data_IF_748148560002
#
_entry.id   IF_748148560002
#
_cell.length_a   1.000
_cell.length_b   1.000
_cell.length_c   1.000
_cell.angle_alpha   90.00
_cell.angle_beta   90.00
_cell.angle_gamma   90.00
#
_symmetry.space_group_name_H-M   'P 1'
#
loop_
_entity.id
_entity.type
_entity.pdbx_description
1 polymer ?
#
# COMPACT_ATOMS: atom_id res chain seq x y z
N UNK A 1 -3.03 62.76 -3.10
CA UNK A 1 -3.86 62.03 -2.59
C UNK A 1 -4.53 60.59 -3.58
N UNK A 2 -4.91 61.25 -4.82
CA UNK A 2 -4.83 60.07 -5.86
C UNK A 2 -4.25 58.96 -6.17
N UNK A 3 -3.07 59.36 -6.10
CA UNK A 3 -2.34 58.43 -6.18
C UNK A 3 -1.89 57.37 -5.70
N UNK A 4 -2.47 57.32 -4.39
CA UNK A 4 -1.76 56.58 -2.60
C UNK A 4 -2.81 55.45 -3.10
N UNK A 5 -4.10 56.10 -3.61
CA UNK A 5 -5.20 54.94 -3.40
C UNK A 5 -5.02 53.69 -4.56
N UNK A 6 -4.61 54.00 -5.98
CA UNK A 6 -4.50 53.14 -7.12
C UNK A 6 -3.20 52.39 -6.26
N UNK A 7 -2.60 52.34 -5.82
CA UNK A 7 -1.18 51.40 -5.30
C UNK A 7 -1.97 50.48 -4.43
N UNK A 8 -2.66 50.55 -3.37
CA UNK A 8 -3.13 49.91 -2.26
C UNK A 8 -4.17 49.02 -3.25
N UNK A 9 -4.94 49.07 -4.17
CA UNK A 9 -5.82 48.43 -4.59
C UNK A 9 -5.15 47.45 -5.39
N UNK A 10 -3.88 47.65 -6.39
CA UNK A 10 -2.86 46.82 -7.04
C UNK A 10 -2.48 45.63 -6.15
N UNK A 11 -2.15 45.74 -4.58
CA UNK A 11 -1.35 45.15 -3.70
C UNK A 11 -2.50 43.87 -2.93
N UNK A 12 -3.89 44.11 -2.88
CA UNK A 12 -5.29 43.34 -2.35
C UNK A 12 -5.00 42.25 -3.42
N UNK A 13 -4.97 42.30 -4.74
CA UNK A 13 -5.69 41.56 -5.75
C UNK A 13 -4.48 40.53 -6.05
N UNK A 14 -3.05 40.36 -5.94
CA UNK A 14 -2.08 39.54 -5.92
C UNK A 14 -1.98 38.86 -4.63
N UNK A 15 -2.79 39.26 -3.48
CA UNK A 15 -2.47 37.71 -2.56
C UNK A 15 -4.13 36.84 -2.53
N UNK A 16 -4.43 37.04 -3.22
CA UNK A 16 -5.59 36.19 -3.32
C UNK A 16 -5.34 34.96 -4.03
N UNK A 17 -5.00 35.09 -5.28
CA UNK A 17 -4.04 33.81 -5.70
C UNK A 17 -3.54 32.78 -5.90
N UNK A 18 -2.66 33.37 -4.25
CA UNK A 18 -1.54 31.97 -3.72
C UNK A 18 -2.20 31.27 -2.97
N UNK A 19 -3.70 31.21 -2.66
CA UNK A 19 -4.99 30.14 -1.76
C UNK A 19 -4.65 29.35 -2.38
N UNK A 20 -5.01 28.89 -4.00
CA UNK A 20 -5.99 28.15 -4.62
C UNK A 20 -5.04 27.07 -4.66
N UNK A 21 -4.16 26.69 -4.34
CA UNK A 21 -3.10 25.67 -5.02
C UNK A 21 -2.57 25.00 -3.82
N UNK A 22 -3.32 24.37 -2.78
CA UNK A 22 -2.60 23.40 -1.55
C UNK A 22 -2.73 22.23 -2.35
N UNK A 23 -1.20 21.69 -2.72
CA UNK A 23 -0.93 20.82 -3.50
C UNK A 23 -1.29 20.26 -2.21
N UNK A 24 -2.23 19.13 -2.14
CA UNK A 24 -2.34 18.21 -1.25
C UNK A 24 -0.81 16.66 -1.84
N UNK A 25 -0.24 17.44 -0.78
CA UNK A 25 1.33 16.37 -0.73
C UNK A 25 0.48 15.31 0.23
N UNK A 26 -0.26 14.12 -0.41
CA UNK A 26 -0.01 12.98 0.34
C UNK A 26 1.23 12.53 0.64
N UNK A 27 1.40 12.12 1.63
CA UNK A 27 2.28 11.26 2.63
C UNK A 27 1.86 10.27 1.63
N UNK A 28 3.18 9.46 0.95
CA UNK A 28 3.40 7.98 0.78
C UNK A 28 3.55 7.33 2.54
N UNK A 29 2.55 6.08 2.30
CA UNK A 29 2.05 5.38 3.85
C UNK A 29 3.01 4.28 3.94
N UNK A 30 3.75 4.22 5.15
CA UNK A 30 4.73 2.95 5.12
C UNK A 30 3.36 1.59 5.40
N UNK A 31 4.10 0.79 5.06
CA UNK A 31 3.15 -0.43 5.11
C UNK A 31 4.63 -1.78 5.15
N UNK A 32 3.82 -2.64 5.87
CA UNK A 32 4.89 -3.81 5.99
C UNK A 32 3.76 -4.92 5.57
N UNK A 33 4.30 -5.56 4.54
CA UNK A 33 3.67 -7.69 4.08
C UNK A 33 4.77 -8.08 4.47
N UNK A 34 4.05 -9.35 5.19
CA UNK A 34 4.55 -10.60 5.74
C UNK A 34 3.56 -11.93 4.69
N UNK A 35 4.38 -12.78 4.61
CA UNK A 35 4.02 -13.87 4.05
C UNK A 35 4.74 -15.19 4.66
N UNK A 36 3.85 -16.21 5.33
CA UNK A 36 4.51 -17.14 6.28
C UNK A 36 3.92 -18.46 5.97
N UNK A 37 4.50 -19.35 6.64
CA UNK A 37 4.33 -20.96 6.52
C UNK A 37 4.89 -21.81 6.90
N UNK A 38 4.26 -23.00 7.29
CA UNK A 38 4.87 -23.64 8.50
C UNK A 38 5.40 -24.74 7.70
N UNK A 39 4.36 -24.52 6.65
CA UNK A 39 4.68 -26.10 5.11
C UNK A 39 5.48 -25.89 3.79
N UNK A 40 5.36 -24.39 3.49
CA UNK A 40 5.75 -24.32 2.46
C UNK A 40 6.72 -23.08 2.65
N UNK A 41 8.26 -23.97 1.76
CA UNK A 41 9.56 -23.29 2.27
C UNK A 41 9.30 -21.86 0.53
N UNK A 42 9.02 -22.20 -0.10
CA UNK A 42 9.28 -21.13 -1.27
C UNK A 42 7.60 -20.23 -1.78
N UNK A 43 7.33 -19.21 -2.07
CA UNK A 43 6.05 -18.77 -2.96
C UNK A 43 6.71 -17.61 -3.92
N UNK A 44 6.31 -17.53 -4.54
CA UNK A 44 5.69 -16.37 -5.57
C UNK A 44 5.05 -15.31 -4.94
N UNK A 45 5.39 -13.89 -5.13
CA UNK A 45 5.24 -13.07 -4.57
C UNK A 45 5.20 -11.78 -4.93
N UNK A 46 3.76 -10.99 -5.01
CA UNK A 46 3.50 -10.20 -5.85
C UNK A 46 2.89 -9.02 -4.92
N UNK A 47 3.43 -7.24 -5.34
CA UNK A 47 2.81 -6.54 -4.17
C UNK A 47 2.90 -5.06 -4.58
N UNK A 48 2.36 -3.78 -4.60
CA UNK A 48 2.35 -2.96 -4.58
C UNK A 48 3.17 -2.05 -3.43
N UNK A 49 4.02 -0.89 -4.27
CA UNK A 49 4.58 0.03 -3.84
C UNK A 49 4.15 1.07 -4.19
N UNK A 50 5.01 2.66 -3.95
CA UNK A 50 5.24 3.82 -4.87
C UNK A 50 5.36 3.90 -5.78
N UNK A 51 5.98 3.11 -6.43
CA UNK A 51 6.63 2.58 -7.99
C UNK A 51 5.82 1.50 -8.46
N UNK A 52 4.44 0.79 -7.97
CA UNK A 52 4.07 0.45 -9.00
C UNK A 52 4.65 -1.07 -8.32
N UNK A 53 3.54 -1.94 -9.25
CA UNK A 53 3.62 -3.69 -8.61
C UNK A 53 5.27 -3.97 -9.36
N UNK A 54 5.34 -4.91 -8.22
CA UNK A 54 6.56 -5.72 -8.15
C UNK A 54 6.01 -7.30 -7.78
N UNK A 55 7.43 -7.54 -8.87
CA UNK A 55 6.86 -9.42 -8.64
C UNK A 55 8.00 -10.04 -8.07
N UNK A 56 8.36 -11.35 -7.17
CA UNK A 56 9.35 -11.64 -6.75
C UNK A 56 9.10 -13.27 -6.88
N UNK A 57 9.95 -13.69 -7.62
CA UNK A 57 9.83 -15.33 -7.68
C UNK A 57 10.62 -16.30 -6.89
N UNK A 58 9.83 -17.33 -6.41
CA UNK A 58 10.54 -18.27 -5.78
C UNK A 58 11.43 -17.79 -4.31
N UNK A 59 10.43 -16.74 -3.77
CA UNK A 59 11.34 -16.14 -2.71
C UNK A 59 11.14 -17.08 -1.45
N UNK A 60 12.19 -17.66 -0.60
CA UNK A 60 12.22 -18.03 0.50
C UNK A 60 10.96 -17.60 2.14
N UNK A 61 10.40 -18.63 2.68
CA UNK A 61 9.37 -18.01 3.56
C UNK A 61 9.90 -18.77 4.91
N UNK A 62 10.21 -17.61 5.94
CA UNK A 62 8.54 -16.68 5.95
C UNK A 62 10.27 -15.43 5.01
N UNK A 63 8.51 -14.74 4.53
CA UNK A 63 8.88 -13.60 4.09
C UNK A 63 8.46 -12.40 4.40
N UNK A 64 9.26 -11.15 4.64
CA UNK A 64 8.47 -9.61 5.02
C UNK A 64 9.07 -8.51 4.31
N UNK A 65 8.76 -7.77 3.94
CA UNK A 65 8.86 -6.27 3.56
C UNK A 65 8.21 -5.43 3.62
N UNK A 66 9.12 -3.86 4.21
CA UNK A 66 8.67 -2.75 4.66
C UNK A 66 8.31 -1.87 3.14
N UNK A 67 7.50 -1.44 2.88
CA UNK A 67 7.36 -0.19 1.22
C UNK A 67 6.45 0.61 1.81
N UNK A 68 6.82 1.43 1.09
CA UNK A 68 6.13 2.97 0.97
C UNK A 68 4.77 2.89 -0.56
N UNK A 69 3.35 3.05 0.21
CA UNK A 69 2.58 3.26 -1.00
C UNK A 69 1.64 4.44 -1.08
N UNK A 70 0.90 4.83 -2.01
CA UNK A 70 0.60 6.08 -2.13
C UNK A 70 -0.64 6.58 -1.23
N UNK A 71 -1.53 5.54 -0.85
CA UNK A 71 -2.57 5.43 0.24
C UNK A 71 -3.02 4.07 0.99
N UNK A 72 -2.35 3.58 1.98
CA UNK A 72 -3.23 2.26 2.02
C UNK A 72 -4.62 1.58 1.99
N UNK A 73 -5.49 2.38 1.98
CA UNK A 73 -6.93 2.06 2.02
C UNK A 73 -7.89 2.02 0.47
N UNK A 74 -6.48 2.92 -0.32
CA UNK A 74 -7.32 2.87 -1.58
C UNK A 74 -7.03 1.53 -2.75
N UNK A 75 -7.57 1.23 -3.40
CA UNK A 75 -7.83 -0.06 -4.67
C UNK A 75 -6.53 0.43 -4.90
N UNK A 76 -5.79 -0.79 -5.22
CA UNK A 76 -4.49 -0.99 -6.18
C UNK A 76 -4.63 0.07 -7.29
N UNK A 77 -3.82 0.42 -8.25
CA UNK A 77 -2.30 0.56 -8.08
C UNK A 77 -1.66 1.63 -7.06
N UNK A 78 -2.83 2.06 -6.08
CA UNK A 78 -2.30 3.21 -5.05
C UNK A 78 -2.24 2.80 -3.93
N UNK A 79 -2.85 1.89 -3.96
CA UNK A 79 -2.97 0.94 -2.72
C UNK A 79 -2.64 -0.14 -1.71
N UNK A 80 -2.93 -0.66 -0.94
CA UNK A 80 -1.71 -1.48 -0.18
C UNK A 80 -2.64 -2.98 -0.97
N UNK A 81 -1.72 -4.00 -1.51
CA UNK A 81 -1.92 -5.44 -2.40
C UNK A 81 -0.44 -5.97 -1.90
N UNK A 82 -0.80 -7.05 -1.31
CA UNK A 82 0.17 -8.55 -1.27
C UNK A 82 -0.55 -9.55 -1.56
N UNK A 83 -0.12 -10.67 -2.59
CA UNK A 83 -0.28 -12.18 -3.07
C UNK A 83 0.78 -12.67 -2.60
N UNK A 84 0.08 -14.26 -2.31
CA UNK A 84 1.52 -15.04 -2.37
C UNK A 84 0.73 -16.51 -3.89
N UNK A 85 2.29 -16.98 -4.09
CA UNK A 85 1.32 -17.84 -5.02
C UNK A 85 2.33 -19.10 -4.89
N UNK A 86 1.27 -20.30 -4.66
CA UNK A 86 2.34 -21.44 -3.92
C UNK A 86 1.70 -22.61 -4.75
N UNK A 87 0.97 -22.65 -5.81
CA UNK A 87 -0.15 -23.70 -6.76
C UNK A 87 0.47 -24.62 -6.94
N UNK A 88 2.15 -25.26 -7.27
CA UNK A 88 2.74 -26.45 -7.86
C UNK A 88 2.77 -27.68 -6.18
N UNK A 89 3.15 -26.29 -4.96
CA UNK A 89 3.10 -27.28 -3.84
C UNK A 89 2.20 -27.44 -2.78
N UNK A 90 0.71 -26.95 -3.11
CA UNK A 90 -0.42 -26.62 -2.66
C UNK A 90 -0.70 -27.68 -2.19
N UNK A 91 -1.44 -28.22 -1.20
CA UNK A 91 -2.29 -29.14 -0.60
C UNK A 91 -3.19 -28.79 0.48
N UNK A 92 -4.06 -30.13 0.94
CA UNK A 92 -4.77 -29.40 2.43
C UNK A 92 -3.70 -29.62 3.51
N UNK A 93 -4.37 -28.61 4.08
CA UNK A 93 -3.54 -28.20 5.44
C UNK A 93 -2.29 -27.68 5.25
N UNK A 94 -1.86 -27.77 4.26
CA UNK A 94 -0.58 -26.91 3.80
C UNK A 94 -0.97 -24.90 3.54
N UNK A 95 -1.16 -24.78 4.62
CA UNK A 95 -1.42 -22.95 5.25
C UNK A 95 -0.61 -21.81 4.44
N UNK A 96 -0.75 -21.20 4.00
CA UNK A 96 -0.10 -19.78 3.90
C UNK A 96 -1.02 -18.49 4.36
N UNK A 97 -0.32 -17.69 4.91
CA UNK A 97 -0.87 -16.60 5.80
C UNK A 97 -0.23 -15.32 4.87
N UNK A 98 -0.89 -14.72 4.37
CA UNK A 98 -0.53 -13.38 3.60
C UNK A 98 -1.27 -11.80 4.21
N UNK A 99 -0.18 -11.20 4.82
CA UNK A 99 -0.83 -9.94 5.81
C UNK A 99 0.12 -8.77 5.51
N UNK A 100 -0.70 -7.98 5.56
CA UNK A 100 -0.23 -6.31 5.63
C UNK A 100 -0.94 -6.19 7.00
N UNK A 101 0.33 -5.54 7.60
CA UNK A 101 0.17 -4.39 9.11
C UNK A 101 0.99 -3.52 8.55
N UNK A 102 0.42 -2.14 9.15
CA UNK A 102 -0.26 -0.60 9.07
C UNK A 102 -0.13 -0.20 10.24
N UNK A 103 0.79 0.83 10.72
CA UNK A 103 0.75 1.38 12.11
C UNK A 103 0.60 0.05 13.13
N UNK A 104 1.64 -0.71 12.86
CA UNK A 104 1.56 -1.92 13.94
C UNK A 104 0.59 -2.82 14.32
N UNK A 105 -0.36 -2.53 13.53
CA UNK A 105 -1.68 -3.10 13.52
C UNK A 105 -2.06 -4.33 12.18
N UNK A 106 -2.29 -5.42 12.33
CA UNK A 106 -3.02 -6.51 11.38
C UNK A 106 -4.04 -5.84 10.68
N UNK A 107 -3.99 -5.37 9.43
CA UNK A 107 -4.98 -4.52 8.71
C UNK A 107 -5.53 -5.73 7.57
N UNK A 108 -5.05 -6.69 7.23
CA UNK A 108 -5.62 -7.95 6.42
C UNK A 108 -4.22 -9.28 7.35
N UNK A 109 -5.08 -10.35 6.92
CA UNK A 109 -4.75 -11.59 6.56
C UNK A 109 -5.85 -12.34 6.28
N UNK A 110 -4.62 -12.99 5.13
CA UNK A 110 -5.94 -14.08 4.12
C UNK A 110 -4.81 -15.35 4.11
N UNK A 111 -5.45 -16.26 5.01
CA UNK A 111 -4.95 -17.75 5.60
C UNK A 111 -5.47 -18.83 4.22
N UNK A 112 -4.62 -19.34 3.75
CA UNK A 112 -5.31 -20.10 2.74
C UNK A 112 -4.42 -21.39 2.70
N UNK A 113 -4.85 -22.95 1.80
CA UNK A 113 -4.20 -24.21 1.45
C UNK A 113 -4.46 -23.81 0.18
N UNK A 114 -5.00 -23.56 -0.62
CA UNK A 114 -5.38 -23.90 -2.21
C UNK A 114 -4.37 -23.45 -3.13
N UNK A 115 -2.99 -22.81 -2.73
CA UNK A 115 -1.68 -22.58 -3.68
C UNK A 115 -2.05 -20.81 -4.12
N UNK A 116 -2.94 -19.93 -3.32
CA UNK A 116 -3.01 -18.84 -3.94
C UNK A 116 -4.09 -18.06 -2.46
N UNK A 117 -3.14 -17.18 -2.00
CA UNK A 117 -4.01 -15.73 -1.15
C UNK A 117 -3.32 -14.68 -1.56
N UNK A 118 -4.46 -13.77 -1.16
CA UNK A 118 -4.07 -12.15 -1.50
C UNK A 118 -4.66 -11.55 -0.29
N UNK A 119 -4.06 -10.22 -0.22
CA UNK A 119 -4.66 -9.54 0.97
C UNK A 119 -4.71 -8.01 0.35
N UNK A 120 -5.87 -6.88 0.75
CA UNK A 120 -6.04 -5.88 -0.09
C UNK A 120 -6.39 -4.65 1.04
N UNK A 121 -5.55 -3.62 1.21
CA UNK A 121 -6.15 -2.96 2.42
C UNK A 121 -7.32 -1.94 1.96
N UNK A 122 -8.33 -1.84 1.24
CA UNK A 122 -9.45 -1.62 0.97
C UNK A 122 -10.19 -2.26 1.10
N UNK A 123 -10.16 -3.70 1.40
CA UNK A 123 -11.08 -4.47 1.33
C UNK A 123 -10.57 -5.64 2.86
N UNK A 124 -9.93 -5.18 3.94
CA UNK A 124 -9.64 -5.94 5.35
C UNK A 124 -10.33 -6.93 5.38
N UNK A 125 -9.77 -8.33 5.44
CA UNK A 125 -10.13 -9.56 5.89
C UNK A 125 -9.32 -10.35 6.99
N UNK A 126 -9.74 -10.43 8.40
CA UNK A 126 -8.50 -11.31 9.05
C UNK A 126 -9.44 -12.62 8.77
N UNK A 127 -8.54 -13.82 8.59
CA UNK A 127 -8.93 -15.13 8.21
C UNK A 127 -7.83 -16.07 8.85
#
# INVERSE_FOLDING_TARGET
MLRVIEVMIACVTVCIAALVNASTASADELVTYEVVSEDIGMANIEYEDSTGRVAQEGVMLPWRVDVMVHAVRKPPPDGSQVRADWRPVAGPAKWVSVRIIYQGKLLCQNTLDVGNATCYGITPRIT
#
